data_IF_936954371091
#
_entry.id   IF_936954371091
#
_cell.length_a   1.000
_cell.length_b   1.000
_cell.length_c   1.000
_cell.angle_alpha   90.00
_cell.angle_beta   90.00
_cell.angle_gamma   90.00
#
_symmetry.space_group_name_H-M   'P 1'
#
loop_
_entity.id
_entity.type
_entity.pdbx_description
1 polymer ?
#
# COMPACT_ATOMS: atom_id res chain seq x y z
N UNK A 1 8.79 1.80 -6.37
CA UNK A 1 8.24 2.10 -5.64
C UNK A 1 9.05 3.89 -5.38
N UNK A 2 7.92 4.79 -6.27
CA UNK A 2 8.28 5.94 -6.31
C UNK A 2 8.30 6.84 -4.83
N UNK A 3 9.38 7.59 -4.80
CA UNK A 3 8.79 8.72 -3.24
C UNK A 3 8.77 9.81 -4.19
N UNK A 4 7.89 10.36 -3.56
CA UNK A 4 8.09 12.04 -4.59
C UNK A 4 9.03 12.94 -3.33
N UNK A 5 9.95 12.68 -3.39
CA UNK A 5 10.89 13.34 -2.45
C UNK A 5 10.83 14.61 -2.39
N UNK A 6 10.82 15.16 -1.43
CA UNK A 6 11.22 16.41 -0.80
C UNK A 6 10.86 18.12 -1.73
N UNK A 7 8.94 18.03 -2.17
CA UNK A 7 9.04 18.80 -2.87
C UNK A 7 9.11 20.36 -1.79
N UNK A 8 9.60 21.22 -2.22
CA UNK A 8 9.71 22.35 -1.23
C UNK A 8 7.92 22.81 -1.55
N UNK A 9 7.43 22.92 -0.23
CA UNK A 9 5.89 24.22 -0.35
C UNK A 9 6.53 25.44 0.21
N UNK A 10 7.00 26.34 -0.40
CA UNK A 10 7.38 27.40 0.14
C UNK A 10 6.03 28.17 0.17
N UNK A 11 5.49 28.27 1.35
CA UNK A 11 4.37 29.25 1.81
C UNK A 11 4.40 30.91 1.50
N UNK A 12 3.91 30.59 -0.15
CA UNK A 12 3.80 32.36 -0.93
C UNK A 12 3.26 33.19 0.13
N UNK A 13 3.25 34.42 -0.26
CA UNK A 13 2.58 36.30 0.44
C UNK A 13 1.34 35.93 -0.19
N UNK A 14 0.55 36.11 0.38
CA UNK A 14 -1.46 35.96 0.77
C UNK A 14 -2.03 36.21 -0.74
N UNK A 15 -1.37 37.26 -1.43
CA UNK A 15 -1.85 37.28 -2.90
C UNK A 15 -2.03 36.13 -3.57
N UNK A 16 -1.40 34.76 -3.41
CA UNK A 16 -1.42 33.44 -4.65
C UNK A 16 -2.18 32.73 -3.62
N UNK A 17 -3.76 33.35 -4.36
CA UNK A 17 -4.51 32.05 -3.62
C UNK A 17 -4.36 30.42 -4.40
N UNK A 18 -4.82 29.48 -3.32
CA UNK A 18 -5.18 28.51 -3.65
C UNK A 18 -4.77 27.59 -4.54
N UNK A 19 -3.84 26.69 -4.57
CA UNK A 19 -3.89 25.35 -5.75
C UNK A 19 -2.55 25.89 -5.98
N UNK A 20 -1.67 27.45 -6.05
CA UNK A 20 -0.39 27.41 -6.88
C UNK A 20 0.55 26.24 -6.74
N UNK A 21 0.78 25.65 -5.18
CA UNK A 21 1.76 24.89 -4.79
C UNK A 21 0.49 23.62 -3.90
N UNK A 22 0.46 22.56 -4.97
CA UNK A 22 0.05 21.38 -4.28
C UNK A 22 0.60 20.31 -4.87
N UNK A 23 0.29 19.09 -4.02
CA UNK A 23 1.17 17.77 -4.51
C UNK A 23 -0.27 16.87 -4.20
N UNK A 24 -0.52 16.33 -5.31
CA UNK A 24 -1.70 15.36 -5.29
C UNK A 24 -1.44 14.14 -6.13
N UNK A 25 -1.63 12.86 -5.31
CA UNK A 25 -1.18 11.46 -5.63
C UNK A 25 -2.82 10.77 -5.35
N UNK A 26 -1.98 9.61 -6.05
CA UNK A 26 -3.53 8.54 -5.64
C UNK A 26 -3.30 7.22 -6.62
N UNK A 27 -4.14 6.72 -6.27
CA UNK A 27 -4.01 5.10 -7.10
C UNK A 27 -5.52 4.57 -7.07
N UNK A 28 -5.55 4.14 -8.57
CA UNK A 28 -6.73 3.57 -9.34
C UNK A 28 -6.77 1.64 -8.78
N UNK A 29 -7.87 1.58 -8.49
CA UNK A 29 -8.01 0.11 -9.01
C UNK A 29 -7.46 -0.75 -7.50
N UNK A 30 -7.62 -1.99 -7.69
CA UNK A 30 -7.89 -3.14 -5.87
C UNK A 30 -6.48 -3.25 -5.39
N UNK A 31 -5.51 -2.21 -5.58
CA UNK A 31 -3.83 -2.73 -5.59
C UNK A 31 -3.65 -1.36 -4.92
N UNK A 32 -3.76 -1.09 -3.67
CA UNK A 32 -3.72 0.47 -2.34
C UNK A 32 -2.27 0.83 -2.81
N UNK A 33 -0.83 -0.23 -3.00
CA UNK A 33 -0.12 0.71 -2.86
C UNK A 33 0.80 -0.12 -3.88
N UNK A 34 0.09 0.43 -5.34
CA UNK A 34 1.13 0.21 -6.77
C UNK A 34 2.20 0.98 -7.17
N UNK A 35 2.11 2.41 -6.82
CA UNK A 35 2.94 3.13 -7.48
C UNK A 35 3.37 3.85 -5.90
N UNK A 36 2.39 4.18 -5.26
CA UNK A 36 2.44 4.99 -3.35
C UNK A 36 1.90 4.73 -2.69
N UNK A 37 2.31 4.53 -1.62
CA UNK A 37 1.95 4.25 -0.33
C UNK A 37 0.98 5.62 0.23
N UNK A 38 -0.44 4.83 0.44
CA UNK A 38 -1.30 6.07 1.36
C UNK A 38 -0.75 6.53 2.24
N UNK A 39 0.07 7.40 2.15
CA UNK A 39 0.56 8.75 3.34
C UNK A 39 1.43 8.95 2.73
N UNK A 40 1.48 10.63 3.19
CA UNK A 40 2.93 11.75 3.64
C UNK A 40 3.11 12.23 4.68
N UNK A 41 4.20 12.82 4.56
CA UNK A 41 4.85 13.67 5.88
C UNK A 41 5.18 15.06 5.25
N UNK A 42 4.39 15.93 6.06
CA UNK A 42 5.28 17.35 6.16
C UNK A 42 5.82 17.74 7.10
N UNK A 43 7.65 18.02 6.75
CA UNK A 43 8.23 18.85 7.77
C UNK A 43 8.23 20.07 7.65
N UNK A 44 8.03 20.57 8.88
CA UNK A 44 8.47 21.86 9.17
C UNK A 44 9.72 22.42 9.48
N UNK A 45 10.58 23.15 8.57
CA UNK A 45 11.73 22.39 9.14
C UNK A 45 12.44 24.16 9.72
N UNK A 46 11.27 24.99 9.89
CA UNK A 46 11.71 26.15 10.67
C UNK A 46 11.38 25.96 12.25
N UNK A 47 10.29 24.96 12.35
CA UNK A 47 9.96 24.62 13.94
C UNK A 47 10.40 23.14 14.39
N UNK A 48 10.34 22.42 13.50
CA UNK A 48 11.63 21.33 13.81
C UNK A 48 10.27 20.20 14.49
N UNK A 49 9.46 20.21 13.49
CA UNK A 49 8.11 18.96 13.72
C UNK A 49 7.87 18.69 12.61
N UNK A 50 7.09 17.36 12.59
CA UNK A 50 6.59 17.10 11.38
C UNK A 50 5.32 16.46 11.54
N UNK A 51 4.03 16.35 10.30
CA UNK A 51 3.00 16.14 10.42
C UNK A 51 2.84 14.98 9.69
N UNK A 52 2.14 13.52 10.14
CA UNK A 52 2.30 12.30 9.27
C UNK A 52 0.65 12.17 8.93
N UNK A 53 0.25 11.70 8.33
CA UNK A 53 -1.12 11.40 7.49
C UNK A 53 -1.40 10.01 6.79
N UNK A 54 -1.99 9.03 6.87
CA UNK A 54 -1.95 7.66 6.37
C UNK A 54 -3.72 7.59 6.32
N UNK A 55 -4.04 6.80 5.07
CA UNK A 55 -5.44 6.38 4.95
C UNK A 55 -5.44 4.84 4.61
N UNK A 56 -6.33 4.10 5.91
CA UNK A 56 -6.53 3.06 5.56
C UNK A 56 -7.76 2.51 4.68
N UNK A 57 -7.43 2.39 3.04
CA UNK A 57 -8.22 1.92 2.45
C UNK A 57 -7.75 1.25 1.01
N UNK A 58 -8.26 -0.41 1.05
CA UNK A 58 -7.42 -1.44 -0.21
C UNK A 58 -7.81 -1.05 -1.25
N UNK A 59 -8.11 -0.01 -2.16
CA UNK A 59 -9.00 -0.07 -3.03
C UNK A 59 -8.02 1.86 -3.23
N UNK A 60 -9.36 2.06 -4.36
CA UNK A 60 -8.90 3.52 -5.25
C UNK A 60 -8.82 4.63 -3.81
N UNK A 61 -8.05 5.24 -3.85
CA UNK A 61 -7.93 6.77 -2.94
C UNK A 61 -6.83 7.87 -3.44
N UNK A 62 -6.88 8.66 -2.95
CA UNK A 62 -6.49 10.26 -3.31
C UNK A 62 -6.28 11.00 -2.07
N UNK A 63 -4.83 11.45 -1.96
CA UNK A 63 -4.24 13.02 -1.02
C UNK A 63 -3.40 13.63 -1.91
N UNK A 64 -3.89 14.89 -0.86
CA UNK A 64 -3.39 16.09 -1.53
C UNK A 64 -2.96 16.51 -0.42
N UNK A 65 -1.14 17.41 -0.81
CA UNK A 65 -1.22 18.89 0.28
C UNK A 65 -0.97 19.56 -0.32
N UNK A 66 -0.97 20.85 0.28
CA UNK A 66 -1.57 22.02 -0.56
C UNK A 66 -1.18 23.72 0.02
N UNK A 67 -0.70 24.68 -0.30
CA UNK A 67 -1.03 25.80 0.64
C UNK A 67 -2.24 26.56 0.72
N UNK A 68 -3.26 26.69 1.87
CA UNK A 68 -3.93 27.73 1.84
C UNK A 68 -3.39 28.63 3.06
N UNK A 69 -3.41 29.99 2.07
CA UNK A 69 -3.26 31.09 2.49
C UNK A 69 -1.77 30.79 3.01
N UNK A 70 -1.38 31.05 4.73
CA UNK A 70 -0.53 31.07 5.56
C UNK A 70 -0.51 29.71 5.92
N UNK A 71 -1.06 28.84 5.26
CA UNK A 71 -1.12 27.52 6.24
C UNK A 71 -1.07 26.25 5.45
N UNK A 72 -0.29 25.05 5.70
CA UNK A 72 -0.23 23.82 4.84
C UNK A 72 -1.86 23.19 4.94
N UNK A 73 -2.28 22.52 4.41
CA UNK A 73 -3.72 21.70 4.00
C UNK A 73 -3.24 20.60 3.60
N UNK A 74 -3.92 19.49 4.53
CA UNK A 74 -4.14 18.33 3.84
C UNK A 74 -5.10 17.84 3.80
N UNK A 75 -5.59 17.30 2.71
CA UNK A 75 -7.02 16.81 2.21
C UNK A 75 -6.69 14.86 1.57
N UNK A 76 -7.57 13.87 1.91
CA UNK A 76 -7.71 12.65 1.56
C UNK A 76 -8.79 12.09 1.74
N UNK A 77 -8.78 10.62 0.86
CA UNK A 77 -9.76 9.86 0.92
C UNK A 77 -9.96 8.84 0.12
N UNK A 78 -11.39 8.21 -0.28
CA UNK A 78 -11.91 7.58 -1.51
C UNK A 78 -11.30 8.70 -2.57
N UNK A 79 -11.06 7.75 -3.71
CA UNK A 79 -10.81 8.25 -4.79
C UNK A 79 -11.78 9.46 -5.63
N UNK A 80 -11.39 10.11 -6.20
CA UNK A 80 -12.54 11.30 -6.98
C UNK A 80 -11.72 11.39 -7.85
N UNK A 81 -13.08 12.19 -8.93
CA UNK A 81 -12.85 11.88 -10.17
C UNK A 81 -11.40 12.16 -11.24
N UNK A 82 -10.63 12.14 -10.42
CA UNK A 82 -9.07 11.90 -11.19
C UNK A 82 -8.37 10.73 -11.04
N UNK A 83 -8.62 10.08 -10.02
CA UNK A 83 -8.13 8.90 -9.17
C UNK A 83 -9.72 8.04 -8.86
N UNK A 84 -10.51 7.65 -10.04
CA UNK A 84 -11.21 6.53 -10.01
C UNK A 84 -12.73 6.78 -10.26
N UNK A 85 -13.24 8.39 -10.16
CA UNK A 85 -14.39 8.42 -10.95
C UNK A 85 -16.42 8.25 -9.67
N UNK A 86 -15.09 7.75 -8.34
CA UNK A 86 -16.22 6.98 -7.37
C UNK A 86 -17.55 7.64 -6.99
N UNK A 87 -18.61 7.26 -6.92
CA UNK A 87 -19.40 8.51 -6.48
C UNK A 87 -20.88 6.91 -5.78
N UNK A 88 -21.58 7.79 -4.86
CA UNK A 88 -22.33 7.00 -3.92
C UNK A 88 -23.60 7.68 -3.94
N UNK A 89 -25.08 7.60 -4.74
CA UNK A 89 -25.79 8.45 -4.48
C UNK A 89 -26.33 7.79 -2.90
N UNK A 90 -26.37 8.83 -1.96
CA UNK A 90 -27.01 8.59 -0.63
C UNK A 90 -28.62 8.57 -0.42
N UNK A 91 -28.97 7.98 0.39
CA UNK A 91 -30.52 8.52 0.76
C UNK A 91 -30.52 8.94 1.92
N UNK A 92 -31.75 9.49 2.22
CA UNK A 92 -32.28 10.53 3.58
C UNK A 92 -32.04 9.29 4.86
N UNK A 93 -30.98 9.70 6.05
CA UNK A 93 -31.08 8.66 6.86
C UNK A 93 -30.25 7.73 6.31
N UNK A 94 -29.69 7.87 5.36
CA UNK A 94 -28.43 6.66 5.23
C UNK A 94 -27.43 7.26 5.72
N UNK A 95 -25.86 6.32 6.33
CA UNK A 95 -25.09 6.36 6.81
C UNK A 95 -24.08 5.81 5.75
N UNK A 96 -22.89 6.86 5.59
CA UNK A 96 -22.15 5.94 5.00
C UNK A 96 -20.48 6.62 5.93
N UNK A 97 -19.73 5.04 5.99
CA UNK A 97 -18.88 4.84 6.63
C UNK A 97 -17.67 5.33 6.16
N UNK A 98 -16.86 6.62 5.98
CA UNK A 98 -15.75 6.52 5.42
C UNK A 98 -13.97 5.96 5.28
N UNK A 99 -13.44 5.53 4.79
CA UNK A 99 -11.80 5.22 4.97
C UNK A 99 -11.53 5.95 6.64
N UNK A 100 -11.00 5.12 7.73
CA UNK A 100 -9.88 5.64 8.72
C UNK A 100 -9.12 6.40 7.95
N UNK A 101 -8.40 7.92 8.25
CA UNK A 101 -7.10 8.40 8.60
C UNK A 101 -6.85 8.66 9.79
N UNK A 102 -5.34 8.36 9.51
CA UNK A 102 -4.43 8.14 10.80
C UNK A 102 -3.52 9.28 10.76
N UNK A 103 -3.51 10.44 11.33
CA UNK A 103 -2.52 11.79 11.71
C UNK A 103 -1.31 11.71 13.23
N UNK A 104 -1.16 11.94 12.62
CA UNK A 104 0.57 12.04 13.61
C UNK A 104 1.20 13.28 13.92
N UNK A 105 1.48 13.78 15.28
CA UNK A 105 2.32 15.25 14.84
C UNK A 105 3.80 14.82 15.90
N UNK A 106 4.67 14.84 15.00
CA UNK A 106 5.93 15.08 16.38
C UNK A 106 7.27 16.09 15.92
N UNK A 107 8.27 16.28 16.89
CA UNK A 107 9.44 16.59 16.25
C UNK A 107 10.36 15.49 15.93
N UNK A 108 9.82 15.10 14.96
CA UNK A 108 10.57 13.85 14.55
C UNK A 108 10.59 14.46 13.16
N UNK A 109 11.77 13.70 12.49
CA UNK A 109 12.16 13.25 10.74
C UNK A 109 10.79 12.52 10.03
N UNK A 110 10.97 12.54 9.04
CA UNK A 110 10.15 11.32 8.15
C UNK A 110 10.30 9.76 8.97
N UNK A 111 11.16 8.96 8.78
CA UNK A 111 11.56 8.22 9.62
C UNK A 111 11.18 7.79 11.01
N UNK A 112 10.95 8.79 12.06
CA UNK A 112 10.23 8.56 13.36
C UNK A 112 9.23 8.74 13.18
N UNK A 113 8.01 9.72 11.72
CA UNK A 113 6.65 9.93 11.96
C UNK A 113 6.21 8.50 11.13
N UNK A 114 7.08 8.00 10.41
CA UNK A 114 6.69 6.91 9.61
C UNK A 114 6.69 5.73 11.06
N UNK A 115 7.62 5.55 11.68
CA UNK A 115 7.32 4.55 12.46
C UNK A 115 6.19 4.46 13.54
N UNK A 116 6.15 5.81 13.80
CA UNK A 116 4.64 6.01 14.83
C UNK A 116 3.36 5.52 13.85
N UNK A 117 3.12 5.76 12.74
CA UNK A 117 1.92 5.45 12.09
C UNK A 117 2.08 3.71 11.44
N UNK A 118 3.29 3.11 12.03
CA UNK A 118 3.38 1.63 11.38
C UNK A 118 3.32 0.77 12.86
N UNK A 119 4.01 1.79 13.93
CA UNK A 119 3.34 1.12 15.56
C UNK A 119 2.09 1.60 15.58
N UNK A 120 1.25 2.56 15.48
CA UNK A 120 -0.12 1.96 15.88
C UNK A 120 -0.67 1.33 14.96
N UNK A 121 -0.74 0.73 14.04
CA UNK A 121 -1.28 -0.42 13.06
C UNK A 121 -1.07 -1.86 14.12
N UNK A 122 -0.10 -1.80 14.50
CA UNK A 122 0.38 -3.11 15.09
C UNK A 122 -0.70 -3.60 16.33
N UNK A 123 -1.48 -2.15 16.74
CA UNK A 123 -2.25 -2.23 17.89
C UNK A 123 -3.66 -2.53 17.26
N UNK A 124 -3.73 -2.44 15.55
CA UNK A 124 -5.03 -3.10 14.88
C UNK A 124 -4.90 -4.09 14.33
N UNK A 125 -3.88 -5.34 14.45
CA UNK A 125 -4.01 -6.43 14.07
C UNK A 125 -4.72 -7.33 15.50
N UNK A 126 -6.21 -7.33 14.82
CA UNK A 126 -6.94 -8.61 15.85
C UNK A 126 -6.68 -9.80 16.51
N UNK A 127 -5.73 -10.41 15.44
CA UNK A 127 -4.71 -11.66 15.57
C UNK A 127 -3.91 -11.93 14.07
N UNK A 128 -2.73 -12.09 14.66
CA UNK A 128 -1.75 -12.87 14.25
C UNK A 128 -1.57 -14.36 14.46
N UNK A 129 -1.67 -15.32 13.40
CA UNK A 129 -1.22 -16.80 13.62
C UNK A 129 -0.54 -16.91 13.99
N UNK A 130 -0.43 -18.18 15.07
CA UNK A 130 0.49 -18.57 15.90
C UNK A 130 2.45 -18.60 14.88
N UNK A 131 1.72 -19.38 13.56
CA UNK A 131 2.69 -19.76 12.74
C UNK A 131 3.52 -18.47 12.25
N UNK A 132 3.03 -17.30 12.15
CA UNK A 132 3.68 -16.31 11.73
C UNK A 132 4.63 -15.88 12.53
N UNK A 133 3.90 -15.51 14.09
CA UNK A 133 5.32 -15.63 15.12
C UNK A 133 6.63 -16.09 14.50
N UNK A 134 6.97 -16.94 14.21
CA UNK A 134 7.99 -18.01 13.95
C UNK A 134 8.50 -17.07 12.34
N UNK A 135 7.99 -16.01 11.78
CA UNK A 135 8.51 -15.76 10.54
C UNK A 135 9.11 -16.97 9.32
N UNK A 136 8.10 -18.01 9.21
CA UNK A 136 8.66 -19.21 8.84
C UNK A 136 9.23 -18.58 7.21
N UNK A 137 10.19 -19.42 7.10
CA UNK A 137 10.36 -18.90 5.53
C UNK A 137 9.61 -19.67 4.56
N UNK A 138 9.18 -19.22 3.55
CA UNK A 138 8.27 -19.78 2.64
C UNK A 138 9.12 -19.87 0.93
N UNK A 139 9.65 -20.95 0.06
CA UNK A 139 9.78 -20.87 -1.22
C UNK A 139 8.97 -21.35 -2.05
N UNK A 140 8.93 -20.34 -2.96
CA UNK A 140 8.23 -20.51 -3.97
C UNK A 140 8.75 -20.94 -4.98
N UNK A 141 8.24 -21.91 -5.99
CA UNK A 141 9.52 -22.59 -7.00
C UNK A 141 9.01 -22.05 -8.17
N UNK A 142 7.91 -21.27 -8.22
CA UNK A 142 7.53 -20.26 -10.03
C UNK A 142 8.75 -19.67 -10.67
N UNK A 143 9.98 -19.62 -10.37
CA UNK A 143 11.30 -18.79 -11.05
C UNK A 143 12.20 -19.97 -10.59
N UNK A 144 11.83 -21.04 -10.12
CA UNK A 144 12.94 -22.49 -10.41
C UNK A 144 12.17 -22.96 -11.75
N UNK A 145 11.10 -23.68 -11.94
CA UNK A 145 10.19 -24.13 -12.99
C UNK A 145 9.94 -23.43 -14.21
N UNK A 146 9.40 -21.90 -14.05
CA UNK A 146 8.61 -21.23 -15.25
C UNK A 146 7.25 -21.50 -15.27
N UNK A 147 6.78 -22.32 -14.32
CA UNK A 147 5.74 -22.55 -14.40
C UNK A 147 4.90 -24.21 -15.03
N UNK A 148 5.93 -24.66 -14.83
CA UNK A 148 6.14 -26.04 -14.70
C UNK A 148 6.38 -26.95 -13.21
N UNK A 149 5.68 -26.75 -12.67
CA UNK A 149 5.76 -27.74 -11.17
C UNK A 149 4.97 -28.75 -11.22
N UNK A 150 5.76 -29.63 -12.20
CA UNK A 150 5.62 -31.20 -12.36
C UNK A 150 5.83 -32.16 -11.13
N UNK A 151 4.84 -32.86 -11.15
CA UNK A 151 5.72 -33.84 -9.87
C UNK A 151 7.39 -34.24 -9.60
N UNK A 152 7.60 -34.43 -11.21
CA UNK A 152 9.37 -34.73 -11.13
C UNK A 152 9.72 -33.63 -10.32
N UNK A 153 9.83 -32.74 -10.70
CA UNK A 153 10.14 -31.32 -10.43
C UNK A 153 10.11 -31.03 -8.95
N UNK A 154 8.62 -30.90 -8.44
CA UNK A 154 8.62 -30.45 -7.31
C UNK A 154 9.13 -31.60 -6.18
N UNK A 155 9.54 -32.85 -6.43
CA UNK A 155 10.16 -33.78 -5.77
C UNK A 155 11.27 -33.48 -5.60
N UNK A 156 12.42 -32.87 -6.96
CA UNK A 156 13.87 -32.88 -6.76
C UNK A 156 13.73 -31.29 -6.15
N UNK A 157 12.57 -30.19 -6.00
CA UNK A 157 12.75 -28.87 -5.02
C UNK A 157 12.97 -29.32 -3.61
N UNK A 158 11.76 -30.15 -3.68
CA UNK A 158 11.66 -30.74 -2.14
C UNK A 158 12.71 -30.99 -1.26
N UNK A 159 13.65 -32.31 -2.11
CA UNK A 159 14.61 -32.79 -1.87
C UNK A 159 15.39 -32.10 -1.99
N UNK A 160 16.03 -30.91 -2.46
CA UNK A 160 16.99 -29.55 -2.65
C UNK A 160 16.38 -28.69 -1.77
N UNK A 161 15.63 -28.42 -1.24
CA UNK A 161 15.36 -27.27 0.43
C UNK A 161 15.29 -28.07 1.66
N UNK A 162 14.99 -29.84 1.80
CA UNK A 162 15.32 -30.08 3.15
C UNK A 162 16.07 -29.92 3.71
N UNK A 163 15.84 -29.65 5.01
CA UNK A 163 16.88 -29.12 5.80
C UNK A 163 17.31 -27.91 5.87
N UNK A 164 17.17 -27.26 5.25
CA UNK A 164 17.34 -26.12 4.84
C UNK A 164 16.47 -24.56 5.73
N UNK A 165 15.94 -24.84 6.81
CA UNK A 165 15.38 -24.16 7.64
C UNK A 165 14.51 -23.36 6.78
N UNK A 166 13.69 -23.86 5.18
CA UNK A 166 12.30 -23.94 4.95
C UNK A 166 11.48 -24.66 5.43
N UNK A 167 10.18 -24.02 5.37
CA UNK A 167 9.31 -24.61 6.72
C UNK A 167 7.77 -25.22 5.45
N UNK A 168 7.55 -23.80 4.22
CA UNK A 168 6.88 -24.22 3.31
C UNK A 168 7.55 -24.17 2.08
N UNK A 169 6.89 -24.85 0.74
CA UNK A 169 7.04 -24.73 -0.89
C UNK A 169 5.69 -24.70 -1.21
N UNK A 170 5.33 -23.48 -1.91
CA UNK A 170 4.53 -23.20 -2.52
C UNK A 170 4.34 -23.79 -3.89
N UNK A 171 3.06 -24.65 -4.30
CA UNK A 171 3.35 -24.82 -5.67
C UNK A 171 2.63 -23.45 -6.43
N UNK A 172 3.03 -22.51 -7.29
CA UNK A 172 2.98 -21.49 -8.31
C UNK A 172 1.78 -21.42 -9.47
N UNK A 173 1.89 -21.10 -10.69
CA UNK A 173 0.75 -21.20 -11.00
C UNK A 173 1.73 -22.11 -12.53
N UNK A 174 1.02 -22.72 -13.03
CA UNK A 174 1.43 -23.34 -13.88
C UNK A 174 0.69 -25.45 -14.07
N UNK A 175 0.45 -25.71 -12.51
CA UNK A 175 0.12 -26.85 -12.45
C UNK A 175 -1.62 -26.77 -13.25
N UNK A 176 -2.11 -25.80 -13.64
CA UNK A 176 -3.92 -25.47 -13.99
C UNK A 176 -3.57 -26.15 -15.32
N UNK A 177 -2.43 -26.19 -16.01
CA UNK A 177 -2.50 -26.45 -17.49
C UNK A 177 -2.51 -27.99 -17.83
N UNK A 178 -3.23 -28.84 -18.93
CA UNK A 178 -2.69 -29.85 -19.08
C UNK A 178 -1.86 -30.07 -20.13
N UNK A 179 -0.78 -29.13 -20.67
CA UNK A 179 -0.29 -29.00 -21.76
C UNK A 179 1.08 -28.44 -21.86
N UNK A 180 1.02 -27.88 -20.30
CA UNK A 180 2.78 -27.78 -19.84
C UNK A 180 3.20 -26.23 -20.43
N UNK A 181 2.07 -25.30 -20.96
CA UNK A 181 2.96 -23.81 -21.05
C UNK A 181 1.87 -23.41 -22.05
N UNK A 182 0.70 -23.72 -22.30
CA UNK A 182 -0.27 -22.99 -22.63
C UNK A 182 -1.26 -22.14 -21.39
N UNK A 183 -0.70 -20.60 -21.07
CA UNK A 183 -1.81 -20.49 -20.31
C UNK A 183 -3.20 -19.72 -20.70
N UNK A 184 -3.45 -20.06 -21.48
CA UNK A 184 -5.06 -19.97 -22.52
C UNK A 184 -5.61 -20.92 -21.81
N UNK A 185 -5.41 -21.75 -21.27
CA UNK A 185 -6.43 -22.42 -20.41
C UNK A 185 -6.47 -22.59 -18.45
N UNK A 186 -6.17 -21.23 -18.20
CA UNK A 186 -6.57 -20.94 -16.86
C UNK A 186 -6.83 -20.66 -16.52
N UNK A 187 -7.92 -21.58 -15.42
CA UNK A 187 -9.34 -21.33 -14.61
C UNK A 187 -10.03 -23.05 -15.29
N UNK A 188 -9.38 -23.50 -16.20
CA UNK A 188 -9.94 -25.25 -16.63
C UNK A 188 -9.70 -25.94 -14.79
N UNK A 189 -10.61 -25.78 -13.78
CA UNK A 189 -10.43 -26.37 -12.47
C UNK A 189 -11.12 -27.89 -12.88
N UNK A 190 -10.81 -28.46 -13.58
CA UNK A 190 -11.71 -29.97 -13.93
C UNK A 190 -10.50 -31.04 -14.02
#
# INVERSE_FOLDING_TARGET
LESNEFLDLQLEPAWLRIGANSVRFGQVGSMPVRRYFPWMVAEDKKFGYSIGVQLAHPASWQMEVYNKDERVAFSGGLADREFGHWTKKMQKEELFECPKAYLTVAKEDVDGISYRLTSSQWKNLESVPEVEKSLPIIFNEYCTTWGNPSQENMLKIVDAIRGKGIQYCVIDAGWLVKDGNDWSDIGDWI
#
